data_IF_920297020734
#
_entry.id   IF_920297020734
#
_cell.length_a   1.000
_cell.length_b   1.000
_cell.length_c   1.000
_cell.angle_alpha   90.00
_cell.angle_beta   90.00
_cell.angle_gamma   90.00
#
_symmetry.space_group_name_H-M   'P 1'
#
loop_
_entity.id
_entity.type
_entity.pdbx_description
1 polymer ?
#
# COMPACT_ATOMS: atom_id res chain seq x y z
N UNK A 1 1.57 -9.32 4.69
CA UNK A 1 1.92 -10.49 3.92
C UNK A 1 2.16 -10.80 5.52
N UNK A 2 1.60 -12.28 6.01
CA UNK A 2 1.48 -12.88 7.14
C UNK A 2 2.26 -14.29 6.78
N UNK A 3 4.17 -14.39 6.47
CA UNK A 3 4.42 -15.48 6.21
C UNK A 3 5.41 -16.36 7.96
N UNK A 4 4.58 -17.21 8.41
CA UNK A 4 4.76 -17.90 9.30
C UNK A 4 5.69 -18.98 8.81
N UNK A 5 6.94 -18.83 8.93
CA UNK A 5 8.10 -20.00 8.64
C UNK A 5 8.43 -20.57 10.11
N UNK A 6 7.21 -21.82 10.47
CA UNK A 6 8.18 -22.84 11.88
C UNK A 6 8.74 -23.78 11.25
N UNK A 7 10.34 -23.95 11.42
CA UNK A 7 10.98 -24.90 11.14
C UNK A 7 10.86 -25.71 13.04
N UNK A 8 10.52 -27.09 12.31
CA UNK A 8 10.70 -27.97 13.46
C UNK A 8 11.27 -27.61 15.10
N UNK A 9 9.77 -26.89 16.00
CA UNK A 9 9.83 -28.77 16.94
C UNK A 9 8.80 -28.70 17.77
N UNK A 10 7.76 -29.90 17.91
CA UNK A 10 6.91 -30.32 18.44
C UNK A 10 6.26 -28.97 19.85
N UNK A 11 5.01 -28.70 19.59
CA UNK A 11 4.61 -27.79 20.74
C UNK A 11 4.38 -26.29 20.17
N UNK A 12 3.45 -26.52 18.84
CA UNK A 12 2.21 -25.65 18.38
C UNK A 12 1.30 -26.03 17.73
N UNK A 13 0.21 -26.72 18.39
CA UNK A 13 -0.94 -26.75 17.28
C UNK A 13 -1.76 -25.25 16.71
N UNK A 14 -1.30 -24.38 15.79
CA UNK A 14 -1.46 -23.71 15.19
C UNK A 14 -2.14 -24.93 13.46
N UNK A 15 -2.92 -24.68 13.69
CA UNK A 15 -3.25 -25.27 12.22
C UNK A 15 -3.74 -23.83 11.77
N UNK A 16 -3.03 -23.41 10.59
CA UNK A 16 -3.58 -22.86 9.41
C UNK A 16 -4.16 -23.34 8.56
N UNK A 17 -5.34 -23.52 8.08
CA UNK A 17 -5.95 -24.24 6.71
C UNK A 17 -5.77 -23.18 5.91
N UNK A 18 -4.07 -23.49 5.71
CA UNK A 18 -3.79 -23.10 4.26
C UNK A 18 -4.22 -23.11 3.09
N UNK A 19 -5.24 -22.54 2.57
CA UNK A 19 -6.13 -22.26 1.25
C UNK A 19 -5.18 -22.51 0.29
N UNK A 20 -4.36 -23.59 -0.45
CA UNK A 20 -3.80 -24.22 -1.74
C UNK A 20 -4.72 -23.86 -2.70
N UNK A 21 -4.89 -23.30 -3.67
CA UNK A 21 -5.75 -23.03 -4.69
C UNK A 21 -4.49 -22.92 -5.36
N UNK A 22 -4.46 -23.07 -7.10
CA UNK A 22 -3.44 -23.37 -8.16
C UNK A 22 -3.29 -21.72 -8.76
N UNK A 23 -3.87 -20.74 -7.82
CA UNK A 23 -3.63 -18.97 -7.62
C UNK A 23 -3.00 -18.90 -6.50
N UNK A 24 -1.73 -18.87 -6.69
CA UNK A 24 -0.84 -18.50 -5.49
C UNK A 24 -1.63 -17.89 -4.26
N UNK A 25 -1.19 -18.72 -2.92
CA UNK A 25 -1.47 -18.22 -1.69
C UNK A 25 -1.91 -16.94 -0.67
N UNK A 26 -2.64 -16.10 -1.85
CA UNK A 26 -3.70 -14.97 -1.14
C UNK A 26 -5.04 -15.71 -0.81
N UNK A 27 -5.69 -15.07 0.29
CA UNK A 27 -6.70 -15.13 0.52
C UNK A 27 -7.29 -14.20 -0.25
N UNK A 28 -8.53 -14.93 -1.07
CA UNK A 28 -9.95 -13.75 -1.37
C UNK A 28 -10.29 -12.77 -0.83
N UNK A 29 -10.62 -11.87 -1.35
CA UNK A 29 -10.99 -10.44 -0.50
C UNK A 29 -12.85 -11.40 -0.01
N UNK A 30 -12.75 -10.42 1.16
CA UNK A 30 -13.98 -10.81 2.25
C UNK A 30 -13.55 -11.00 3.61
N UNK A 31 -14.46 -11.19 4.04
CA UNK A 31 -14.44 -10.92 5.59
C UNK A 31 -14.27 -12.17 6.44
N UNK A 32 -12.98 -12.22 7.22
CA UNK A 32 -12.63 -13.08 7.70
C UNK A 32 -12.89 -13.34 9.54
N UNK A 33 -12.08 -14.54 10.08
CA UNK A 33 -11.69 -14.75 11.52
C UNK A 33 -10.93 -15.41 11.63
N UNK A 34 -10.06 -15.40 12.59
CA UNK A 34 -8.66 -16.33 12.48
C UNK A 34 -9.55 -17.44 13.97
N UNK A 35 -9.68 -18.40 13.35
CA UNK A 35 -9.95 -19.77 15.01
C UNK A 35 -8.42 -20.40 15.32
N UNK A 36 -8.05 -20.31 16.34
CA UNK A 36 -7.27 -21.16 16.85
C UNK A 36 -7.13 -22.26 17.81
N UNK A 37 -7.64 -23.46 18.11
CA UNK A 37 -7.43 -24.24 18.73
C UNK A 37 -6.01 -25.36 18.89
N UNK A 38 -6.53 -25.39 20.41
CA UNK A 38 -5.36 -26.52 21.06
C UNK A 38 -5.58 -28.31 20.97
N UNK A 39 -6.93 -28.12 20.30
CA UNK A 39 -7.44 -29.64 20.54
C UNK A 39 -8.82 -29.78 21.56
N UNK A 40 -8.64 -28.95 22.17
CA UNK A 40 -9.82 -28.72 23.73
C UNK A 40 -10.15 -27.23 23.68
N UNK A 41 -9.84 -26.45 23.51
CA UNK A 41 -10.56 -25.44 23.67
C UNK A 41 -10.33 -24.66 22.33
N UNK A 42 -11.39 -23.18 21.87
CA UNK A 42 -11.23 -22.89 20.69
C UNK A 42 -11.57 -21.24 21.13
N UNK A 43 -10.74 -20.50 20.09
CA UNK A 43 -10.25 -19.03 20.54
C UNK A 43 -10.66 -18.37 18.59
N UNK A 44 -11.52 -17.19 18.60
CA UNK A 44 -11.67 -16.80 17.78
C UNK A 44 -11.20 -14.89 17.71
N UNK A 45 -10.36 -14.92 16.80
CA UNK A 45 -10.23 -13.56 16.70
C UNK A 45 -11.39 -12.26 16.25
N UNK A 46 -11.03 -11.65 16.43
CA UNK A 46 -12.34 -10.14 16.01
C UNK A 46 -12.51 -10.70 14.20
N UNK A 47 -13.50 -10.36 13.76
CA UNK A 47 -13.55 -10.19 12.11
C UNK A 47 -12.38 -9.35 11.91
N UNK A 48 -12.12 -9.88 10.48
CA UNK A 48 -10.97 -8.82 9.81
C UNK A 48 -11.41 -8.75 8.29
N UNK A 49 -11.07 -7.85 7.33
CA UNK A 49 -11.37 -7.63 6.08
C UNK A 49 -10.18 -8.06 5.11
N UNK A 50 -9.89 -9.21 4.13
CA UNK A 50 -9.34 -8.85 3.19
C UNK A 50 -9.70 -8.15 1.78
N UNK A 51 -9.33 -7.27 1.55
CA UNK A 51 -9.27 -6.03 0.54
C UNK A 51 -8.03 -6.36 -0.26
N UNK A 52 -8.29 -6.00 -1.55
CA UNK A 52 -6.98 -5.34 -2.31
C UNK A 52 -6.61 -4.12 -2.51
N UNK A 53 -5.52 -3.98 -1.71
CA UNK A 53 -5.19 -2.29 -1.62
C UNK A 53 -4.39 -2.30 -2.71
N UNK A 54 -3.77 -2.92 -4.17
CA UNK A 54 -3.73 -3.03 -5.18
C UNK A 54 -4.35 -3.59 -6.29
N UNK A 55 -5.40 -3.01 -6.58
CA UNK A 55 -6.48 -3.73 -7.83
C UNK A 55 -5.52 -3.60 -8.91
N UNK A 56 -5.12 -4.87 -9.76
CA UNK A 56 -4.82 -5.25 -11.43
C UNK A 56 -5.73 -4.41 -12.03
N UNK A 57 -4.68 -3.49 -12.50
CA UNK A 57 -5.59 -2.55 -13.37
C UNK A 57 -5.82 -3.14 -14.98
N UNK A 58 -5.37 -4.23 -15.15
CA UNK A 58 -5.25 -4.74 -16.33
C UNK A 58 -6.61 -6.13 -16.29
N UNK A 59 -7.41 -6.07 -17.17
CA UNK A 59 -8.53 -7.42 -17.27
C UNK A 59 -8.17 -7.98 -18.63
N UNK A 60 -7.64 -7.41 -19.11
CA UNK A 60 -8.04 -8.42 -20.91
C UNK A 60 -6.81 -8.00 -21.67
N UNK A 61 -6.45 -8.27 -22.75
CA UNK A 61 -5.73 -8.23 -23.61
C UNK A 61 -5.97 -7.99 -24.70
N UNK A 62 -5.59 -6.77 -25.84
CA UNK A 62 -5.99 -6.40 -27.39
C UNK A 62 -4.88 -6.96 -28.47
N UNK A 63 -4.76 -8.08 -28.86
CA UNK A 63 -3.65 -8.21 -30.12
C UNK A 63 -3.40 -6.90 -30.94
N UNK A 64 -2.20 -6.69 -31.16
CA UNK A 64 -2.21 -5.39 -32.19
C UNK A 64 -1.99 -6.01 -33.75
N UNK A 65 -0.46 -6.65 -33.37
CA UNK A 65 0.24 -7.11 -34.11
C UNK A 65 0.76 -8.66 -34.77
N UNK A 66 0.99 -9.00 -33.30
CA UNK A 66 1.20 -10.62 -33.09
C UNK A 66 0.53 -11.80 -33.97
N UNK A 67 1.32 -12.22 -34.83
CA UNK A 67 0.86 -13.43 -35.48
C UNK A 67 -0.43 -14.82 -35.14
N UNK A 68 0.05 -14.88 -33.94
CA UNK A 68 -0.91 -15.78 -33.24
C UNK A 68 -0.77 -15.55 -31.90
N UNK A 69 -2.08 -15.38 -31.53
CA UNK A 69 -2.45 -14.26 -30.06
C UNK A 69 -3.15 -15.45 -28.91
N UNK A 70 -3.13 -15.37 -28.27
CA UNK A 70 -4.00 -16.53 -27.13
C UNK A 70 -3.64 -15.78 -25.64
N UNK A 71 -4.66 -15.33 -25.48
CA UNK A 71 -5.29 -14.83 -23.74
C UNK A 71 -6.75 -15.22 -23.48
N UNK A 72 -6.44 -14.98 -21.96
CA UNK A 72 -7.22 -15.34 -21.01
C UNK A 72 -7.28 -14.29 -19.66
N UNK A 73 -8.13 -13.47 -19.95
CA UNK A 73 -7.70 -12.46 -18.82
C UNK A 73 -6.54 -11.34 -19.49
N UNK A 74 -6.18 -11.66 -17.95
CA UNK A 74 -4.46 -10.46 -18.19
C UNK A 74 -3.64 -12.05 -18.10
N UNK A 75 -4.12 -13.16 -18.22
CA UNK A 75 -3.25 -14.02 -18.88
C UNK A 75 -2.36 -14.09 -20.54
N UNK A 76 -1.62 -14.14 -20.75
CA UNK A 76 -1.30 -14.19 -22.10
C UNK A 76 -0.37 -16.17 -22.36
N UNK A 77 -1.51 -16.73 -23.44
CA UNK A 77 -1.41 -17.90 -23.29
C UNK A 77 -0.42 -18.31 -23.73
N UNK A 78 -0.21 -17.53 -25.54
CA UNK A 78 0.37 -17.33 -26.86
C UNK A 78 0.69 -16.49 -27.20
N UNK A 79 1.52 -15.64 -27.25
CA UNK A 79 1.85 -14.88 -28.66
C UNK A 79 3.30 -15.24 -29.74
N UNK A 80 3.17 -14.73 -30.50
CA UNK A 80 4.24 -15.50 -31.39
C UNK A 80 4.14 -14.32 -32.81
N UNK A 81 5.72 -14.36 -33.06
CA UNK A 81 5.84 -13.37 -34.21
C UNK A 81 6.99 -13.60 -35.18
N UNK A 82 6.53 -13.88 -36.06
CA UNK A 82 7.89 -14.42 -37.05
C UNK A 82 9.14 -13.59 -37.76
N UNK A 83 8.13 -12.17 -37.61
CA UNK A 83 8.85 -11.11 -38.34
C UNK A 83 9.58 -9.99 -37.48
N UNK A 84 9.35 -8.78 -37.62
CA UNK A 84 9.23 -7.75 -36.55
C UNK A 84 7.99 -7.34 -36.68
N UNK A 85 7.73 -6.64 -35.48
CA UNK A 85 7.05 -5.93 -34.69
C UNK A 85 5.95 -6.22 -33.98
N UNK A 86 5.60 -7.73 -33.62
CA UNK A 86 4.61 -8.59 -32.57
C UNK A 86 4.44 -6.80 -31.03
N UNK A 87 3.26 -6.97 -31.09
CA UNK A 87 2.41 -5.75 -30.14
C UNK A 87 1.10 -6.83 -29.53
N UNK A 88 1.31 -6.24 -28.49
CA UNK A 88 -0.24 -6.58 -27.30
C UNK A 88 -0.28 -5.12 -26.68
N UNK A 89 -1.94 -4.26 -26.92
CA UNK A 89 -1.97 -3.66 -25.08
C UNK A 89 -2.91 -3.93 -24.88
N UNK A 90 -3.28 -3.42 -23.23
CA UNK A 90 -3.91 -3.85 -22.83
C UNK A 90 -5.26 -2.90 -23.05
N UNK A 91 -6.58 -3.73 -23.41
CA UNK A 91 -7.73 -3.32 -23.92
C UNK A 91 -8.37 -1.81 -23.46
N UNK A 92 -8.86 -1.17 -24.09
CA UNK A 92 -9.46 0.09 -24.42
C UNK A 92 -10.55 0.29 -22.93
N UNK A 93 -10.91 -0.96 -22.16
CA UNK A 93 -11.63 -0.57 -21.29
C UNK A 93 -10.57 -0.44 -19.73
N UNK A 94 -9.67 -1.08 -19.74
CA UNK A 94 -8.57 -1.35 -19.22
C UNK A 94 -7.83 0.28 -19.01
N UNK A 95 -8.13 1.56 -19.79
CA UNK A 95 -7.86 2.42 -19.66
C UNK A 95 -7.66 3.12 -18.09
N UNK A 96 -6.57 3.73 -18.21
CA UNK A 96 -6.34 4.22 -16.63
C UNK A 96 -5.71 5.55 -16.58
N UNK A 97 -5.83 6.83 -15.33
CA UNK A 97 -5.48 7.99 -15.23
C UNK A 97 -4.19 7.63 -14.88
N UNK A 98 -2.95 8.41 -15.30
CA UNK A 98 -1.70 8.27 -14.58
C UNK A 98 -1.00 10.20 -14.53
N UNK A 99 -0.31 9.98 -13.21
CA UNK A 99 0.33 11.49 -13.21
C UNK A 99 1.68 11.48 -13.86
N UNK A 100 2.28 12.37 -13.90
CA UNK A 100 3.82 12.94 -14.15
C UNK A 100 4.57 12.31 -13.07
N UNK A 101 5.60 11.65 -13.25
CA UNK A 101 6.27 10.86 -12.08
C UNK A 101 5.88 9.85 -11.77
N UNK A 102 4.60 9.10 -11.68
CA UNK A 102 3.87 8.25 -11.16
C UNK A 102 4.51 6.98 -11.36
N UNK A 103 4.49 5.90 -10.54
CA UNK A 103 5.13 4.81 -10.52
C UNK A 103 4.49 3.44 -10.86
N UNK A 104 4.50 2.94 -11.88
CA UNK A 104 3.63 1.51 -11.80
C UNK A 104 4.19 0.73 -11.96
N UNK A 105 3.70 -0.71 -11.15
CA UNK A 105 4.13 -1.97 -10.73
C UNK A 105 4.07 -3.29 -11.71
N UNK A 106 4.83 -3.86 -12.63
CA UNK A 106 4.19 -5.08 -13.46
C UNK A 106 4.62 -5.97 -13.01
N UNK A 107 4.17 -7.22 -12.23
CA UNK A 107 4.39 -8.24 -12.25
C UNK A 107 3.89 -9.07 -12.90
N UNK A 108 4.65 -10.34 -13.25
CA UNK A 108 4.48 -11.45 -13.93
C UNK A 108 5.77 -12.67 -14.28
N UNK A 109 5.21 -13.90 -14.11
CA UNK A 109 6.45 -14.92 -14.51
C UNK A 109 6.20 -14.69 -15.99
N UNK A 110 7.42 -14.95 -17.23
CA UNK A 110 7.53 -14.96 -18.56
C UNK A 110 8.25 -16.47 -18.91
N UNK A 111 7.80 -17.19 -19.86
CA UNK A 111 8.30 -18.05 -20.20
C UNK A 111 8.31 -18.18 -21.82
N UNK A 112 9.50 -18.05 -21.96
CA UNK A 112 10.15 -17.49 -23.13
C UNK A 112 10.70 -19.35 -24.10
N UNK A 113 9.40 -19.16 -25.01
CA UNK A 113 9.84 -20.78 -25.84
C UNK A 113 11.00 -20.19 -26.87
N UNK A 114 10.91 -19.11 -27.63
CA UNK A 114 12.17 -18.84 -28.72
C UNK A 114 12.44 -17.40 -28.76
N UNK A 115 13.12 -16.53 -28.98
CA UNK A 115 13.35 -15.75 -29.78
C UNK A 115 13.45 -14.58 -28.92
N UNK A 116 13.09 -13.02 -28.98
CA UNK A 116 13.07 -12.17 -27.94
C UNK A 116 11.83 -11.87 -27.03
N UNK A 117 12.43 -11.70 -25.61
CA UNK A 117 12.00 -11.35 -24.48
C UNK A 117 10.72 -10.25 -24.91
N UNK A 118 9.78 -9.95 -24.83
CA UNK A 118 8.90 -8.69 -24.94
C UNK A 118 9.72 -7.50 -23.90
N UNK A 119 9.46 -6.19 -24.78
CA UNK A 119 9.97 -4.94 -23.93
C UNK A 119 8.29 -4.32 -23.25
N UNK A 120 8.45 -3.86 -22.03
CA UNK A 120 6.97 -3.26 -21.68
C UNK A 120 7.25 -2.01 -21.08
N UNK A 121 6.01 -1.30 -21.53
CA UNK A 121 6.09 0.01 -21.31
C UNK A 121 4.35 0.55 -21.41
N UNK A 122 4.22 2.10 -20.97
CA UNK A 122 2.69 2.59 -20.87
C UNK A 122 2.78 3.64 -21.95
N UNK A 123 1.41 2.98 -23.32
CA UNK A 123 1.23 4.32 -24.02
C UNK A 123 0.09 5.27 -23.74
N UNK A 124 -0.27 6.29 -24.53
CA UNK A 124 -1.05 7.37 -24.50
C UNK A 124 -2.71 6.23 -24.65
N UNK A 125 -3.84 6.66 -24.18
CA UNK A 125 -5.21 5.75 -24.47
C UNK A 125 -4.97 6.20 -26.46
N UNK A 126 -4.43 6.72 -27.16
CA UNK A 126 -4.68 6.38 -28.69
C UNK A 126 -3.54 5.72 -28.99
N UNK A 127 -2.48 5.13 -28.50
CA UNK A 127 -1.90 4.27 -28.57
C UNK A 127 -0.56 4.71 -29.32
N UNK A 128 -0.31 5.65 -29.69
CA UNK A 128 0.37 6.83 -30.62
C UNK A 128 1.77 7.06 -29.70
N UNK A 129 1.60 7.57 -28.60
CA UNK A 129 2.96 7.82 -27.95
C UNK A 129 3.12 6.94 -26.36
N UNK A 130 4.50 6.69 -26.23
CA UNK A 130 4.95 6.06 -25.46
C UNK A 130 5.14 7.33 -23.71
N UNK A 131 4.70 6.94 -23.25
CA UNK A 131 4.12 8.09 -21.51
C UNK A 131 5.50 7.55 -20.52
N UNK A 132 5.52 6.41 -20.54
CA UNK A 132 6.84 5.78 -19.48
C UNK A 132 8.19 5.71 -20.17
N UNK A 133 9.07 5.02 -19.27
CA UNK A 133 10.24 4.22 -19.66
C UNK A 133 9.98 2.96 -20.46
N UNK A 134 10.68 2.41 -21.43
CA UNK A 134 10.33 0.69 -21.73
C UNK A 134 11.54 0.05 -21.67
N UNK A 135 10.72 -0.92 -20.64
CA UNK A 135 12.31 -1.96 -19.85
C UNK A 135 11.55 -3.31 -20.52
N UNK A 136 12.65 -4.22 -20.83
CA UNK A 136 12.77 -5.56 -21.70
C UNK A 136 12.68 -5.88 -20.29
N UNK A 137 11.91 -7.23 -20.35
CA UNK A 137 11.63 -8.59 -20.03
C UNK A 137 12.57 -9.58 -19.65
N UNK A 138 12.64 -10.58 -19.10
CA UNK A 138 13.65 -11.55 -18.85
C UNK A 138 12.78 -12.53 -18.76
N UNK A 139 13.29 -13.75 -19.00
CA UNK A 139 12.92 -14.52 -18.73
C UNK A 139 12.39 -15.48 -16.90
N UNK A 140 11.44 -16.09 -17.05
CA UNK A 140 11.26 -15.82 -15.44
C UNK A 140 10.49 -15.10 -14.19
N UNK A 141 10.52 -14.94 -13.22
CA UNK A 141 9.60 -13.68 -12.75
C UNK A 141 10.34 -12.46 -13.19
N UNK A 142 9.46 -11.53 -13.42
CA UNK A 142 9.88 -10.09 -13.22
C UNK A 142 8.76 -9.08 -12.51
N UNK A 143 9.59 -8.21 -12.00
CA UNK A 143 9.33 -7.09 -11.15
C UNK A 143 9.23 -5.68 -11.94
N UNK A 144 8.59 -5.16 -12.94
CA UNK A 144 9.27 -3.89 -13.71
C UNK A 144 8.33 -2.82 -13.29
N UNK A 145 9.11 -2.26 -12.73
CA UNK A 145 8.81 -0.48 -12.48
C UNK A 145 8.64 0.24 -14.03
N UNK A 146 7.14 0.87 -13.89
CA UNK A 146 7.44 1.67 -14.76
C UNK A 146 6.80 3.56 -14.59
N UNK A 147 8.19 3.93 -14.81
CA UNK A 147 8.05 5.90 -14.40
C UNK A 147 7.39 6.27 -15.55
N UNK A 148 6.16 6.75 -15.34
CA UNK A 148 5.51 8.11 -15.90
C UNK A 148 5.95 9.05 -16.66
N UNK A 149 5.81 9.80 -17.77
CA UNK A 149 6.86 10.71 -18.28
C UNK A 149 6.34 11.85 -18.68
N UNK A 150 5.01 11.34 -19.06
CA UNK A 150 3.75 12.38 -18.82
C UNK A 150 2.44 12.38 -18.54
N UNK A 151 1.62 13.07 -17.72
CA UNK A 151 0.53 12.49 -17.36
C UNK A 151 -0.56 12.57 -18.14
N UNK A 152 -1.17 11.16 -18.14
CA UNK A 152 -2.10 10.94 -19.49
C UNK A 152 -3.44 9.80 -18.57
N UNK A 153 -4.18 9.86 -19.41
CA UNK A 153 -4.40 7.97 -19.73
C UNK A 153 -4.16 7.17 -20.00
N UNK A 154 -3.53 5.80 -19.77
CA UNK A 154 -2.46 5.19 -20.33
C UNK A 154 -3.06 3.76 -20.67
N UNK A 155 -2.34 2.93 -21.36
CA UNK A 155 -2.63 1.72 -21.49
C UNK A 155 -0.91 0.66 -21.52
N UNK A 156 -1.46 -0.12 -21.14
CA UNK A 156 -0.05 -1.23 -21.10
C UNK A 156 0.20 -1.95 -22.71
N UNK A 157 1.78 -1.93 -22.81
CA UNK A 157 1.81 -2.30 -24.47
C UNK A 157 2.97 -3.63 -23.10
N UNK A 158 3.14 -4.58 -24.39
CA UNK A 158 4.21 -5.15 -24.71
C UNK A 158 4.42 -5.79 -25.73
N UNK A 159 5.87 -5.36 -26.61
CA UNK A 159 6.18 -5.35 -27.93
C UNK A 159 7.45 -6.14 -28.16
N UNK A 160 7.65 -6.66 -29.07
CA UNK A 160 9.01 -7.34 -29.76
C UNK A 160 9.23 -6.40 -31.21
N UNK A 161 10.23 -6.88 -31.27
CA UNK A 161 10.95 -5.45 -32.37
C UNK A 161 11.38 -6.57 -33.37
N UNK A 162 11.48 -8.29 -32.87
CA UNK A 162 12.35 -8.95 -33.73
C UNK A 162 11.29 -10.64 -33.11
N UNK A 163 11.61 -11.41 -33.61
CA UNK A 163 10.48 -12.56 -33.90
C UNK A 163 10.79 -13.25 -32.30
N UNK A 164 9.95 -13.57 -31.61
CA UNK A 164 9.19 -14.31 -30.27
C UNK A 164 8.27 -15.39 -30.08
N UNK A 165 8.64 -16.30 -29.23
CA UNK A 165 7.15 -16.95 -29.25
C UNK A 165 7.50 -17.08 -27.20
N UNK A 166 6.60 -16.50 -26.88
CA UNK A 166 6.04 -16.57 -25.14
C UNK A 166 4.87 -17.06 -24.78
N UNK A 167 5.04 -16.78 -23.45
CA UNK A 167 3.83 -17.27 -22.52
C UNK A 167 4.15 -16.35 -21.46
N UNK A 168 2.83 -15.90 -20.41
CA UNK A 168 3.07 -15.68 -19.33
C UNK A 168 1.72 -16.22 -18.17
N UNK A 169 2.64 -16.14 -17.20
CA UNK A 169 0.97 -16.12 -15.75
C UNK A 169 0.19 -15.22 -16.12
N UNK A 170 -0.80 -14.85 -15.05
CA UNK A 170 -1.61 -13.80 -15.26
C UNK A 170 -0.41 -12.59 -14.94
N UNK A 171 -1.15 -11.47 -15.92
CA UNK A 171 -0.33 -10.22 -15.72
C UNK A 171 -0.81 -9.29 -14.78
N UNK A 172 -0.09 -8.87 -14.00
CA UNK A 172 -0.16 -7.80 -12.41
C UNK A 172 0.01 -6.58 -13.12
N UNK A 173 -0.63 -5.24 -13.07
CA UNK A 173 -0.40 -3.88 -13.31
C UNK A 173 -1.12 -3.24 -12.25
N UNK A 174 -0.47 -2.57 -11.04
CA UNK A 174 -1.20 -2.06 -10.04
C UNK A 174 0.03 -0.46 -9.97
N UNK A 175 -0.65 0.45 -9.29
CA UNK A 175 -0.03 1.14 -8.90
C UNK A 175 1.10 1.50 -7.71
N UNK A 176 2.24 1.59 -7.89
CA UNK A 176 2.68 1.71 -6.73
C UNK A 176 2.68 2.09 -4.93
N UNK A 177 1.47 3.35 -5.33
CA UNK A 177 0.66 3.80 -4.25
C UNK A 177 -0.48 3.58 -4.69
N UNK A 178 -1.01 3.37 -3.62
CA UNK A 178 -3.03 2.82 -3.89
C UNK A 178 -4.01 4.30 -3.35
N UNK A 179 -4.55 4.67 -4.76
CA UNK A 179 -5.40 6.22 -4.72
C UNK A 179 -6.47 6.04 -3.78
N UNK A 180 -6.55 5.28 -3.22
CA UNK A 180 -8.13 4.56 -2.09
C UNK A 180 -7.65 4.78 -0.60
N UNK A 181 -6.24 4.48 -0.32
CA UNK A 181 -5.66 4.04 0.90
C UNK A 181 -4.10 5.01 1.10
N UNK A 182 -4.27 5.38 2.35
CA UNK A 182 -3.10 6.18 2.88
C UNK A 182 -2.62 4.85 3.86
N UNK A 183 -1.37 4.35 3.82
CA UNK A 183 -0.61 3.24 4.46
C UNK A 183 0.35 3.80 5.58
N UNK A 184 0.03 3.32 6.79
CA UNK A 184 0.93 3.89 8.45
C UNK A 184 1.89 2.40 8.01
N UNK A 185 3.06 2.91 8.36
CA UNK A 185 3.92 2.21 8.61
C UNK A 185 4.88 2.57 10.21
N UNK A 186 5.12 1.69 11.03
CA UNK A 186 5.70 2.30 12.48
C UNK A 186 6.22 1.35 12.69
N UNK A 187 7.48 1.50 13.55
CA UNK A 187 8.29 0.53 14.06
C UNK A 187 8.64 0.44 16.07
N UNK A 188 8.98 -0.44 16.37
CA UNK A 188 8.88 -0.66 17.58
C UNK A 188 10.53 -1.21 18.21
N UNK A 189 11.12 -0.99 19.06
CA UNK A 189 12.47 -1.41 19.44
C UNK A 189 12.04 -1.79 20.98
N UNK A 190 11.08 -1.70 21.71
CA UNK A 190 10.61 -2.28 22.68
C UNK A 190 8.76 -2.37 23.21
N UNK A 191 8.51 -3.32 23.84
CA UNK A 191 7.48 -3.76 23.90
C UNK A 191 6.68 -2.01 24.20
N UNK A 192 5.16 -2.03 24.21
CA UNK A 192 4.90 -1.19 24.10
C UNK A 192 3.89 -1.74 25.71
N UNK A 193 4.04 -0.83 26.89
CA UNK A 193 3.22 -1.27 28.26
C UNK A 193 2.05 -0.05 28.20
N UNK A 194 0.81 -0.56 28.49
CA UNK A 194 0.04 0.20 29.07
C UNK A 194 0.24 1.19 30.11
N UNK A 195 -0.75 1.91 30.40
CA UNK A 195 -0.51 2.85 31.62
C UNK A 195 -0.44 1.70 33.10
N UNK A 196 0.32 2.59 34.12
CA UNK A 196 0.70 1.27 35.77
C UNK A 196 -0.72 0.91 35.77
N UNK A 197 -0.52 -0.14 36.21
CA UNK A 197 -1.78 -1.39 36.51
C UNK A 197 -2.68 -2.25 35.29
N UNK A 198 -2.39 -2.34 33.97
CA UNK A 198 -2.99 -2.72 33.23
C UNK A 198 -2.23 -4.11 32.38
N UNK A 199 -2.46 -5.13 32.50
CA UNK A 199 -1.74 -6.17 32.03
C UNK A 199 -1.56 -6.31 30.54
N UNK A 200 -1.97 -4.97 29.84
CA UNK A 200 -2.12 -5.29 28.69
C UNK A 200 -0.93 -5.12 28.00
N UNK A 201 0.49 -5.61 28.06
CA UNK A 201 1.78 -5.18 27.34
C UNK A 201 1.20 -5.90 26.07
N UNK A 202 1.83 -4.96 24.80
CA UNK A 202 1.85 -5.68 23.51
C UNK A 202 2.80 -6.00 23.59
N UNK A 203 3.19 -7.20 22.91
CA UNK A 203 4.90 -7.60 23.21
C UNK A 203 5.27 -7.51 21.94
N UNK A 204 6.55 -6.74 21.58
CA UNK A 204 6.98 -6.42 20.56
C UNK A 204 8.32 -7.16 20.22
N UNK A 205 8.35 -8.28 19.43
CA UNK A 205 9.44 -8.91 18.82
C UNK A 205 10.38 -8.03 18.36
N UNK A 206 11.46 -7.53 18.43
CA UNK A 206 12.43 -6.43 18.04
C UNK A 206 12.81 -6.71 16.26
N UNK A 207 12.60 -5.41 15.99
CA UNK A 207 12.61 -5.25 14.68
C UNK A 207 11.55 -5.24 13.82
N UNK A 208 10.66 -5.66 14.04
CA UNK A 208 9.05 -5.65 13.45
C UNK A 208 8.70 -4.09 12.87
N UNK A 209 8.82 -4.44 11.88
CA UNK A 209 7.46 -3.07 11.06
C UNK A 209 6.29 -3.66 11.13
N UNK A 210 5.19 -2.81 11.83
CA UNK A 210 3.93 -2.65 11.18
C UNK A 210 3.36 -1.62 10.07
N UNK A 211 2.45 -2.76 9.79
CA UNK A 211 1.61 -1.70 8.44
C UNK A 211 0.04 -1.81 8.55
N UNK A 212 -0.49 -0.54 8.37
CA UNK A 212 -1.69 0.16 8.31
C UNK A 212 -1.86 0.68 7.12
N UNK A 213 -3.51 -0.34 6.56
CA UNK A 213 -4.06 0.67 5.65
C UNK A 213 -5.62 1.47 5.82
N UNK A 214 -5.27 2.24 5.43
CA UNK A 214 -6.88 3.03 6.51
C UNK A 214 -7.26 3.46 4.78
N UNK A 215 -8.52 3.05 4.52
CA UNK A 215 -9.27 3.26 3.53
C UNK A 215 -9.65 5.27 3.12
N UNK A 216 -8.95 5.36 2.92
CA UNK A 216 -8.80 7.07 3.24
C UNK A 216 -7.82 7.93 2.35
N UNK A 217 -8.07 8.98 2.04
CA UNK A 217 -7.10 10.30 1.63
C UNK A 217 -6.72 10.95 2.00
N UNK A 218 -5.54 11.98 2.21
CA UNK A 218 -4.97 12.95 2.71
C UNK A 218 -5.94 14.03 2.83
N UNK A 219 -6.49 14.96 4.31
CA UNK A 219 -7.01 16.05 3.73
C UNK A 219 -6.18 17.01 3.65
N UNK A 220 -6.24 17.94 2.73
CA UNK A 220 -6.00 19.25 2.31
C UNK A 220 -5.79 19.79 3.49
N UNK A 221 -3.94 20.02 4.31
CA UNK A 221 -3.70 20.60 5.00
C UNK A 221 -4.22 21.89 5.52
N UNK A 222 -4.57 21.77 7.14
CA UNK A 222 -4.71 23.14 7.64
C UNK A 222 -3.98 24.05 7.89
N UNK A 223 -3.88 25.04 7.84
CA UNK A 223 -2.63 25.99 8.29
C UNK A 223 -2.97 26.99 9.36
N UNK A 224 -1.81 26.71 10.85
CA UNK A 224 -2.21 27.36 11.75
C UNK A 224 -1.15 28.17 12.00
N UNK A 225 -1.25 29.88 12.35
CA UNK A 225 -0.40 30.60 12.43
C UNK A 225 0.15 31.08 13.94
N UNK A 226 1.03 30.19 14.13
CA UNK A 226 1.98 30.70 15.55
C UNK A 226 3.08 31.80 15.40
N UNK A 227 2.66 32.52 16.39
CA UNK A 227 3.50 33.70 16.81
C UNK A 227 4.21 33.68 17.81
N UNK A 228 5.62 33.65 18.03
CA UNK A 228 6.82 33.17 18.92
C UNK A 228 6.95 34.37 18.63
N UNK A 229 7.30 34.76 20.93
CA UNK A 229 7.34 35.88 20.97
C UNK A 229 7.54 36.08 22.64
N UNK A 230 7.59 37.27 23.22
CA UNK A 230 7.90 37.81 24.27
C UNK A 230 6.98 38.74 25.02
N UNK A 231 6.39 38.36 26.27
CA UNK A 231 5.60 39.46 26.46
C UNK A 231 6.03 40.76 27.02
N UNK A 232 6.39 42.03 26.54
CA UNK A 232 7.06 43.09 27.06
C UNK A 232 6.39 44.02 27.10
N UNK A 233 6.25 44.82 28.62
CA UNK A 233 5.77 45.85 29.20
C UNK A 233 3.93 45.63 28.49
N UNK A 234 3.60 44.64 29.29
CA UNK A 234 2.27 43.84 28.78
C UNK A 234 2.03 44.26 27.67
N UNK A 235 2.41 43.81 26.52
CA UNK A 235 2.29 43.98 25.10
C UNK A 235 3.19 42.94 24.14
N UNK A 236 2.02 41.67 23.93
CA UNK A 236 3.45 40.50 23.57
C UNK A 236 4.03 41.36 22.26
N UNK A 237 5.02 40.93 22.15
CA UNK A 237 5.80 41.69 20.58
C UNK A 237 6.35 39.93 20.30
N UNK A 238 5.46 39.71 18.49
CA UNK A 238 6.44 38.58 18.15
C UNK A 238 7.44 38.84 17.24
N UNK A 239 8.34 37.50 17.37
CA UNK A 239 9.31 37.43 17.29
C UNK A 239 9.38 37.15 15.83
N UNK A 240 9.02 36.05 15.73
CA UNK A 240 9.12 35.18 14.81
C UNK A 240 7.79 34.61 14.56
N UNK A 241 6.92 34.45 13.18
CA UNK A 241 5.98 34.24 12.64
C UNK A 241 5.87 32.72 11.71
N UNK A 242 5.43 31.59 12.26
CA UNK A 242 5.71 29.95 12.16
C UNK A 242 4.29 29.88 11.84
N UNK A 243 4.06 29.10 10.40
CA UNK A 243 2.94 28.33 9.86
C UNK A 243 3.45 27.23 10.11
N UNK A 244 1.74 26.67 10.74
CA UNK A 244 2.04 25.36 10.81
C UNK A 244 1.10 24.43 10.31
N UNK A 245 1.36 23.53 9.47
CA UNK A 245 0.45 23.18 8.48
C UNK A 245 0.20 21.83 9.42
N UNK A 246 -0.76 21.56 9.94
CA UNK A 246 -1.76 20.44 10.34
C UNK A 246 -2.34 19.62 9.70
N UNK A 247 -1.67 18.23 9.23
CA UNK A 247 -2.16 16.99 7.99
C UNK A 247 -3.47 16.47 9.02
N UNK A 248 -4.47 15.92 8.63
CA UNK A 248 -5.47 15.09 8.64
C UNK A 248 -6.02 14.26 7.98
N UNK A 249 -5.85 12.68 8.31
CA UNK A 249 -6.75 11.90 7.68
C UNK A 249 -8.01 11.63 8.78
N UNK A 250 -9.10 10.91 8.13
CA UNK A 250 -10.46 10.72 9.01
C UNK A 250 -10.52 9.02 7.93
N UNK A 251 -10.86 8.41 9.11
CA UNK A 251 -11.25 7.15 8.49
C UNK A 251 -12.63 6.44 9.43
N UNK A 252 -13.11 5.43 8.72
CA UNK A 252 -14.55 5.11 9.26
C UNK A 252 -13.78 4.02 10.16
N UNK A 253 -13.34 3.13 11.21
CA UNK A 253 -12.78 2.14 11.89
C UNK A 253 -13.24 2.03 13.06
N UNK A 254 -13.44 0.33 13.38
CA UNK A 254 -13.70 -0.86 14.95
C UNK A 254 -12.90 -0.02 15.36
N UNK A 255 -13.43 -0.37 16.93
CA UNK A 255 -12.99 -0.17 18.25
C UNK A 255 -11.21 -0.78 18.46
N UNK A 256 -11.27 -1.97 18.04
CA UNK A 256 -9.75 -3.02 17.91
C UNK A 256 -8.94 -2.29 17.82
N UNK A 257 -9.17 -2.05 16.03
CA UNK A 257 -8.13 -1.22 15.40
C UNK A 257 -7.94 0.37 15.85
N UNK A 258 -8.80 0.91 16.31
CA UNK A 258 -8.49 2.71 17.04
C UNK A 258 -7.49 2.05 18.58
N UNK A 259 -8.01 0.81 19.13
CA UNK A 259 -7.10 0.84 20.07
C UNK A 259 -5.76 0.73 19.79
N UNK A 260 -5.06 -0.02 18.61
CA UNK A 260 -4.34 -0.28 17.97
C UNK A 260 -3.46 1.11 17.84
N UNK A 261 -4.22 1.75 17.16
CA UNK A 261 -3.90 3.29 16.43
C UNK A 261 -3.54 4.40 17.48
N UNK A 262 -4.40 4.14 18.79
CA UNK A 262 -4.11 5.40 19.38
C UNK A 262 -2.58 5.10 20.43
N UNK A 263 -2.05 3.82 19.77
CA UNK A 263 -0.80 3.79 20.38
C UNK A 263 0.58 4.26 19.23
N UNK A 264 -0.07 4.77 18.36
CA UNK A 264 1.22 5.49 17.17
C UNK A 264 2.18 6.30 18.12
N UNK A 265 1.81 6.85 18.68
CA UNK A 265 2.36 8.13 19.67
C UNK A 265 3.47 7.20 20.46
N UNK A 266 3.77 6.01 20.96
CA UNK A 266 4.39 5.06 21.39
C UNK A 266 5.40 4.50 20.70
N UNK A 267 5.52 4.43 19.70
CA UNK A 267 6.46 4.04 18.15
C UNK A 267 7.42 4.75 18.24
N UNK A 268 8.63 3.80 17.94
CA UNK A 268 9.71 4.63 17.65
C UNK A 268 10.16 5.54 16.32
N UNK A 269 9.12 4.99 14.90
CA UNK A 269 9.21 5.68 13.78
C UNK A 269 7.82 5.74 13.83
N UNK A 270 7.07 6.40 12.65
CA UNK A 270 5.97 6.57 12.05
C UNK A 270 6.00 7.31 10.57
N UNK A 271 5.70 6.15 9.45
CA UNK A 271 6.08 6.78 7.92
C UNK A 271 4.39 6.72 7.89
N UNK A 272 4.05 7.72 7.09
CA UNK A 272 2.53 8.01 6.54
C UNK A 272 2.51 8.36 5.19
N UNK A 273 2.14 7.19 4.44
CA UNK A 273 2.20 7.18 2.68
C UNK A 273 0.83 7.65 2.20
N UNK A 274 0.79 8.55 1.60
CA UNK A 274 -0.38 9.23 0.87
C UNK A 274 -1.05 8.42 -0.12
N UNK A 275 -2.19 8.86 -0.94
CA UNK A 275 -2.88 8.15 -2.03
C UNK A 275 -1.81 8.40 -2.82
N UNK A 276 -1.12 9.10 -2.98
CA UNK A 276 -0.04 9.72 -4.38
C UNK A 276 1.51 9.46 -3.92
N UNK A 277 1.34 8.82 -2.86
CA UNK A 277 2.93 8.41 -2.72
C UNK A 277 3.94 9.33 -1.45
N UNK A 278 3.39 10.74 -1.81
CA UNK A 278 4.08 11.31 -0.75
C UNK A 278 4.22 10.74 0.70
N UNK A 279 5.98 10.68 1.19
CA UNK A 279 6.29 10.16 2.98
C UNK A 279 5.81 11.12 3.36
N UNK A 280 5.28 11.20 4.90
CA UNK A 280 5.49 11.84 6.07
C UNK A 280 5.77 11.38 7.03
N UNK A 281 7.28 11.95 7.68
CA UNK A 281 8.14 11.31 8.63
C UNK A 281 7.37 12.02 10.23
N UNK A 282 6.20 12.41 10.63
CA UNK A 282 6.46 12.94 12.59
C UNK A 282 7.04 12.65 13.22
N UNK A 283 7.49 13.20 13.85
CA UNK A 283 7.90 12.88 15.40
C UNK A 283 7.18 12.07 16.47
N UNK A 284 7.60 11.46 16.73
CA UNK A 284 7.17 10.17 17.82
C UNK A 284 5.85 11.18 18.84
N UNK A 285 5.86 12.53 19.27
CA UNK A 285 4.87 13.53 19.88
C UNK A 285 3.87 14.36 19.10
N UNK A 286 4.25 13.88 17.64
CA UNK A 286 3.81 14.61 17.15
C UNK A 286 2.46 14.06 16.53
N UNK A 287 1.65 13.34 16.42
CA UNK A 287 0.76 12.39 16.02
C UNK A 287 -0.34 12.08 17.29
N UNK A 288 -1.23 12.80 16.93
CA UNK A 288 -2.84 12.65 17.54
C UNK A 288 -3.60 11.76 16.76
N UNK A 289 -3.86 10.84 17.57
CA UNK A 289 -5.24 10.18 17.35
C UNK A 289 -6.40 10.32 18.03
N UNK A 290 -7.38 10.07 17.60
CA UNK A 290 -9.32 10.50 18.21
C UNK A 290 -9.97 9.95 17.72
N UNK A 291 -11.33 9.84 18.24
CA UNK A 291 -12.32 9.33 18.11
C UNK A 291 -13.56 9.97 17.89
N UNK A 292 -14.44 10.23 17.56
CA UNK A 292 -15.96 10.35 17.62
C UNK A 292 -16.95 8.82 17.19
N UNK A 293 -17.43 8.46 18.45
CA UNK A 293 -17.90 7.04 18.27
C UNK A 293 -19.52 7.28 17.58
N UNK A 294 -19.99 7.00 16.50
CA UNK A 294 -21.49 7.32 16.19
C UNK A 294 -22.15 5.89 16.41
N UNK A 295 -21.89 5.17 17.02
CA UNK A 295 -22.61 3.63 16.96
C UNK A 295 -21.46 2.65 18.12
N UNK A 296 -22.08 1.52 18.52
CA UNK A 296 -21.83 0.98 19.52
C UNK A 296 -19.90 0.76 19.16
N UNK A 297 -19.75 -0.02 17.45
CA UNK A 297 -18.82 -0.58 18.00
C UNK A 297 -17.46 0.21 16.39
N UNK A 298 -17.86 1.32 15.62
CA UNK A 298 -17.31 2.03 15.00
C UNK A 298 -18.02 3.19 15.15
N UNK A 299 -16.90 3.86 14.35
CA UNK A 299 -16.54 5.59 14.65
C UNK A 299 -16.14 5.99 14.01
N UNK A 300 -15.66 7.43 13.42
CA UNK A 300 -14.86 7.80 12.92
C UNK A 300 -13.97 8.13 13.62
N UNK A 301 -12.57 7.83 13.17
CA UNK A 301 -10.95 7.79 13.55
C UNK A 301 -10.38 8.96 13.27
N UNK A 302 -9.93 10.23 13.63
CA UNK A 302 -9.24 11.44 13.65
C UNK A 302 -7.78 11.06 13.42
N UNK A 303 -6.99 11.04 12.95
CA UNK A 303 -5.24 11.00 12.66
C UNK A 303 -5.44 12.32 12.39
N UNK A 304 -4.25 13.39 13.37
CA UNK A 304 -3.61 14.44 12.85
C UNK A 304 -2.31 14.55 13.42
N UNK A 305 -1.16 14.88 12.61
CA UNK A 305 0.46 15.71 12.43
C UNK A 305 0.93 16.56 12.53
N UNK A 306 1.57 17.26 12.40
CA UNK A 306 2.36 18.45 11.82
C UNK A 306 3.86 17.22 11.70
N UNK A 307 4.37 18.18 10.15
CA UNK A 307 5.33 17.60 9.76
C UNK A 307 6.73 18.01 10.15
N UNK A 308 6.80 19.15 11.20
CA UNK A 308 7.56 19.74 11.51
C UNK A 308 8.17 19.58 13.30
N UNK A 309 9.53 20.24 13.60
CA UNK A 309 10.49 19.85 14.62
C UNK A 309 9.98 20.48 15.75
N UNK A 310 8.51 20.91 16.25
CA UNK A 310 7.03 21.47 17.50
C UNK A 310 6.59 20.69 17.98
N UNK A 311 6.80 19.78 19.16
CA UNK A 311 6.60 18.81 19.73
C UNK A 311 5.08 19.43 19.91
N UNK A 312 4.02 18.53 19.93
CA UNK A 312 3.01 19.10 21.23
C UNK A 312 3.60 19.15 22.44
N UNK A 313 3.12 20.12 23.29
CA UNK A 313 2.61 20.38 24.26
C UNK A 313 1.34 19.71 24.74
N UNK A 314 1.35 18.63 24.61
CA UNK A 314 0.20 17.50 25.23
C UNK A 314 0.54 17.87 26.94
N UNK A 315 -0.31 18.17 27.72
CA UNK A 315 0.14 18.03 29.05
C UNK A 315 0.20 16.68 29.87
N UNK A 316 1.30 16.23 29.67
CA UNK A 316 1.79 15.07 29.55
C UNK A 316 1.97 14.56 31.26
N UNK A 317 1.04 15.67 31.70
CA UNK A 317 0.58 15.00 33.22
C UNK A 317 0.19 14.06 33.08
N UNK A 318 -0.99 13.66 32.15
CA UNK A 318 -1.78 12.80 32.21
C UNK A 318 -1.51 11.11 31.45
N UNK A 319 -0.32 11.15 31.08
CA UNK A 319 0.00 10.26 30.45
C UNK A 319 1.64 9.31 31.31
N UNK A 320 1.01 8.68 32.46
CA UNK A 320 1.80 8.18 33.60
C UNK A 320 0.91 7.49 34.28
#
# INVERSE_FOLDING_TARGET
FIGVYGTDADYSDIFVETYRSDTGDLLPKGTYYLKLTDGTNKWYSEWFNIQDVYENILSLWSNQSYETFISSGAKIISAIETGSNGRVNSSTIDNFAVANDEEIIVIFFLTLNSGQVPSVNLLNADGLAVISNTVAATEGINEITLTVTKAATARMRLINTSASDYSTSEVWVQRKYSPRFVKLQFTNDKDLHGKRGDDQTILYQKGFTQECWLQTILNTPGSNRVDVGQEKDGVFIAEKIITQYKYRIIDYLNRSLFEGLIRLPQHKTITIIDEVGNEYTPDIGNVLVSAEWGTFDTGDVLIEWNDGSFVWVDNAEDIT
#
